data_IF_121165496816
#
_entry.id   IF_121165496816
#
_cell.length_a   1.000
_cell.length_b   1.000
_cell.length_c   1.000
_cell.angle_alpha   90.00
_cell.angle_beta   90.00
_cell.angle_gamma   90.00
#
_symmetry.space_group_name_H-M   'P 1'
#
loop_
_entity.id
_entity.type
_entity.pdbx_description
1 polymer ?
#
# COMPACT_ATOMS: atom_id res chain seq x y z
N UNK A 1 -22.03 -23.56 18.06
CA UNK A 1 -21.94 -22.45 19.95
C UNK A 1 -22.63 -23.22 20.68
N UNK A 2 -21.78 -22.55 22.03
CA UNK A 2 -21.72 -23.23 23.49
C UNK A 2 -23.23 -21.63 23.53
N UNK A 3 -24.18 -22.48 24.46
CA UNK A 3 -25.16 -21.53 25.31
C UNK A 3 -24.70 -20.07 25.47
N UNK A 4 -24.93 -19.04 25.51
CA UNK A 4 -24.62 -17.57 25.49
C UNK A 4 -24.78 -16.53 24.85
N UNK A 5 -24.41 -15.24 25.52
CA UNK A 5 -24.74 -14.17 24.60
C UNK A 5 -23.21 -13.94 24.04
N UNK A 6 -23.68 -13.30 22.44
CA UNK A 6 -22.67 -13.41 21.36
C UNK A 6 -23.39 -12.33 21.12
N UNK A 7 -21.96 -11.22 20.60
CA UNK A 7 -22.23 -9.99 19.19
C UNK A 7 -21.74 -10.67 18.04
N UNK A 8 -22.51 -9.93 16.50
CA UNK A 8 -22.31 -10.15 15.82
C UNK A 8 -21.75 -8.87 14.92
N UNK A 9 -20.95 -9.04 13.52
CA UNK A 9 -20.92 -7.67 12.81
C UNK A 9 -20.74 -8.55 11.37
N UNK A 10 -21.61 -8.12 10.71
CA UNK A 10 -21.69 -8.71 8.73
C UNK A 10 -21.25 -7.39 8.14
N UNK A 11 -20.22 -7.75 7.35
CA UNK A 11 -19.71 -6.46 6.69
C UNK A 11 -19.50 -7.14 5.18
N UNK A 12 -19.61 -6.24 4.26
CA UNK A 12 -19.27 -6.70 2.91
C UNK A 12 -18.77 -5.39 1.80
N UNK A 13 -17.24 -5.53 2.76
CA UNK A 13 -16.37 -4.56 2.30
C UNK A 13 -16.78 -3.16 2.83
N UNK A 14 -15.60 -1.98 2.46
CA UNK A 14 -16.19 -0.58 2.74
C UNK A 14 -17.45 0.27 1.89
N UNK A 15 -17.94 -0.41 0.89
CA UNK A 15 -19.06 0.38 0.23
C UNK A 15 -20.42 0.17 0.94
N UNK A 16 -20.64 -0.89 1.58
CA UNK A 16 -22.12 -1.32 2.32
C UNK A 16 -21.60 -0.82 3.23
N UNK A 17 -22.87 -0.30 4.12
CA UNK A 17 -23.05 -0.38 6.05
C UNK A 17 -22.79 -2.29 6.76
N UNK A 18 -22.30 -1.53 7.50
CA UNK A 18 -21.90 -2.62 8.48
C UNK A 18 -23.25 -3.01 9.72
N UNK A 19 -24.00 -4.13 9.56
CA UNK A 19 -24.39 -4.94 10.24
C UNK A 19 -23.83 -5.32 11.64
N UNK A 20 -24.67 -5.20 12.69
CA UNK A 20 -23.99 -5.61 14.24
C UNK A 20 -24.84 -5.52 14.81
N UNK A 21 -25.09 -6.32 16.12
CA UNK A 21 -26.21 -6.56 17.25
C UNK A 21 -25.32 -7.37 17.61
N UNK A 22 -26.22 -8.36 19.27
CA UNK A 22 -26.07 -9.19 19.71
C UNK A 22 -27.30 -9.64 20.15
N UNK A 23 -27.19 -11.48 20.45
CA UNK A 23 -28.11 -12.43 20.39
C UNK A 23 -28.10 -13.83 21.66
N UNK A 24 -28.75 -14.17 21.72
CA UNK A 24 -28.29 -15.31 22.76
C UNK A 24 -28.70 -16.63 22.21
N UNK A 25 -27.96 -17.51 22.23
CA UNK A 25 -28.15 -19.28 21.66
C UNK A 25 -28.47 -19.96 23.01
N UNK A 26 -29.38 -20.13 22.87
CA UNK A 26 -29.88 -21.40 23.67
C UNK A 26 -29.21 -22.98 23.65
N UNK A 27 -29.49 -23.26 24.29
CA UNK A 27 -29.03 -25.23 24.60
C UNK A 27 -30.36 -25.54 23.42
N UNK A 28 -29.79 -26.73 22.61
CA UNK A 28 -30.58 -26.81 21.18
C UNK A 28 -31.68 -26.17 20.77
N UNK A 29 -31.17 -24.91 20.23
CA UNK A 29 -31.78 -24.15 19.85
C UNK A 29 -31.16 -23.28 18.64
N UNK A 30 -31.63 -23.33 17.11
CA UNK A 30 -31.09 -22.52 16.12
C UNK A 30 -31.32 -21.21 16.41
N UNK A 31 -30.68 -19.89 16.58
CA UNK A 31 -30.97 -18.45 16.53
C UNK A 31 -30.81 -18.08 14.47
N UNK A 32 -31.41 -17.59 14.31
CA UNK A 32 -31.47 -17.26 12.85
C UNK A 32 -31.49 -15.64 12.87
N UNK A 33 -30.07 -14.80 12.34
CA UNK A 33 -30.24 -13.74 12.34
C UNK A 33 -30.34 -12.88 11.11
N UNK A 34 -31.29 -12.05 10.61
CA UNK A 34 -31.20 -11.42 9.20
C UNK A 34 -30.85 -10.04 9.06
N UNK A 35 -30.13 -9.94 8.21
CA UNK A 35 -29.80 -8.17 8.13
C UNK A 35 -29.32 -8.19 6.50
N UNK A 36 -29.63 -7.13 6.56
CA UNK A 36 -29.56 -6.17 5.03
C UNK A 36 -28.97 -5.12 4.90
N UNK A 37 -27.55 -5.92 4.58
CA UNK A 37 -26.62 -4.32 4.43
C UNK A 37 -27.04 -3.45 2.98
N UNK A 38 -27.16 -2.03 3.12
CA UNK A 38 -27.59 -0.99 2.31
C UNK A 38 -26.52 -0.47 1.66
N UNK A 39 -26.34 -0.51 0.21
CA UNK A 39 -25.41 -0.05 -0.30
C UNK A 39 -24.54 1.61 -0.13
N UNK A 40 -23.70 1.76 0.64
CA UNK A 40 -23.35 3.51 0.33
C UNK A 40 -23.12 4.59 -0.83
N UNK A 41 -21.65 3.20 -1.19
CA UNK A 41 -21.41 3.95 -2.92
C UNK A 41 -21.19 2.86 -3.89
N UNK A 42 -21.33 3.29 -4.94
CA UNK A 42 -21.01 1.96 -5.61
C UNK A 42 -19.78 3.05 -6.50
N UNK A 43 -18.52 2.57 -6.05
CA UNK A 43 -16.90 3.33 -6.21
C UNK A 43 -17.09 2.34 -8.17
N UNK A 44 -17.50 1.46 -8.35
CA UNK A 44 -17.24 0.72 -10.05
C UNK A 44 -18.03 1.82 -11.03
N UNK A 45 -18.94 2.38 -10.73
CA UNK A 45 -19.49 3.14 -11.44
C UNK A 45 -19.26 4.44 -11.58
N UNK A 46 -18.29 4.78 -10.72
CA UNK A 46 -17.85 6.46 -10.63
C UNK A 46 -16.56 5.78 -11.27
N UNK A 47 -15.97 4.89 -11.57
CA UNK A 47 -14.46 4.41 -12.17
C UNK A 47 -13.45 3.35 -11.22
N UNK A 48 -13.82 3.85 -10.15
CA UNK A 48 -12.64 3.14 -9.25
C UNK A 48 -12.74 1.71 -8.66
N UNK A 49 -11.66 1.14 -9.04
CA UNK A 49 -11.90 -0.55 -8.72
C UNK A 49 -10.85 -1.06 -7.73
N UNK A 50 -11.22 -1.75 -6.55
CA UNK A 50 -10.53 -2.01 -5.90
C UNK A 50 -9.44 -3.27 -5.96
N UNK A 51 -8.76 -3.05 -5.72
CA UNK A 51 -7.86 -4.32 -5.22
C UNK A 51 -6.97 -4.05 -3.67
N UNK A 52 -6.30 -5.36 -4.08
CA UNK A 52 -5.24 -6.10 -2.65
C UNK A 52 -4.24 -6.69 -3.01
N UNK A 53 -2.82 -6.51 -2.39
CA UNK A 53 -1.81 -7.40 -3.20
C UNK A 53 -1.17 -7.86 -2.35
N UNK A 54 -2.06 -8.54 -1.23
CA UNK A 54 -1.47 -10.13 -0.11
C UNK A 54 -2.40 -10.25 0.30
N UNK A 55 -2.48 -11.78 -0.41
CA UNK A 55 -3.55 -12.10 -0.09
C UNK A 55 -2.81 -14.28 0.00
N UNK A 56 -2.58 -14.70 1.25
CA UNK A 56 -2.29 -16.27 0.66
C UNK A 56 -3.50 -17.05 0.65
N UNK A 57 -4.35 -16.89 0.40
CA UNK A 57 -6.16 -17.88 0.64
C UNK A 57 -5.55 -19.47 -0.57
N UNK A 58 -6.54 -20.41 -0.70
CA UNK A 58 -6.55 -20.61 -1.69
C UNK A 58 -7.02 -20.45 -2.81
N UNK A 59 -6.82 -21.11 -3.89
CA UNK A 59 -7.83 -20.74 -5.42
C UNK A 59 -8.87 -21.39 -4.98
N UNK A 60 -9.40 -22.88 -4.46
CA UNK A 60 -10.81 -22.69 -4.24
C UNK A 60 -11.42 -21.89 -3.31
N UNK A 61 -11.04 -20.77 -2.20
CA UNK A 61 -11.76 -20.44 -1.60
C UNK A 61 -12.04 -19.02 -2.08
N UNK A 62 -10.92 -18.55 -2.67
CA UNK A 62 -10.96 -16.80 -3.21
C UNK A 62 -11.90 -16.23 -4.08
N UNK A 63 -13.02 -16.81 -4.51
CA UNK A 63 -13.77 -16.68 -5.67
C UNK A 63 -15.11 -16.20 -4.38
N UNK A 64 -15.56 -16.71 -4.05
CA UNK A 64 -16.48 -16.81 -2.58
C UNK A 64 -15.70 -15.22 -1.89
N UNK A 65 -14.50 -15.01 -1.30
CA UNK A 65 -13.69 -14.49 -0.49
C UNK A 65 -13.74 -12.83 -1.24
N UNK A 66 -13.61 -13.13 -2.56
CA UNK A 66 -13.61 -12.22 -3.65
C UNK A 66 -15.29 -11.37 -3.64
N UNK A 67 -16.25 -11.88 -3.80
CA UNK A 67 -17.17 -11.68 -3.51
C UNK A 67 -18.37 -10.89 -2.51
N UNK A 68 -17.63 -11.83 -1.31
CA UNK A 68 -18.21 -11.63 0.26
C UNK A 68 -17.86 -9.71 0.32
N UNK A 69 -16.41 -9.51 -0.11
CA UNK A 69 -16.00 -8.51 0.01
C UNK A 69 -16.42 -7.28 -0.73
N UNK A 70 -16.54 -7.53 -2.07
CA UNK A 70 -16.81 -6.66 -3.40
C UNK A 70 -15.53 -6.10 -3.74
N UNK A 71 -14.26 -6.82 -3.76
CA UNK A 71 -12.55 -7.03 -4.43
C UNK A 71 -12.84 -7.01 -5.68
N UNK A 72 -12.23 -6.38 -6.42
CA UNK A 72 -11.64 -6.38 -7.70
C UNK A 72 -11.02 -7.50 -7.81
N UNK A 73 -9.83 -6.68 -7.65
CA UNK A 73 -8.35 -7.27 -8.16
C UNK A 73 -7.65 -7.97 -6.57
N UNK A 74 -7.25 -9.22 -6.59
CA UNK A 74 -6.28 -9.77 -5.91
C UNK A 74 -5.63 -10.92 -6.31
N UNK A 75 -4.41 -10.31 -6.68
CA UNK A 75 -3.42 -11.57 -6.89
C UNK A 75 -3.29 -12.22 -5.79
N UNK A 76 -3.32 -13.88 -6.10
CA UNK A 76 -2.98 -14.96 -4.60
C UNK A 76 -1.48 -15.27 -4.50
N UNK A 77 -0.90 -15.30 -3.44
CA UNK A 77 0.35 -15.75 -2.84
C UNK A 77 0.73 -17.63 -3.16
N UNK A 78 1.00 -18.08 -4.16
CA UNK A 78 1.55 -19.56 -4.57
C UNK A 78 2.61 -19.97 -4.75
N UNK A 79 3.45 -19.26 -4.79
CA UNK A 79 4.57 -19.44 -4.53
C UNK A 79 5.86 -18.44 -3.06
N UNK A 80 6.09 -19.14 -2.02
CA UNK A 80 7.14 -18.11 -1.48
C UNK A 80 8.47 -18.75 -1.07
N UNK A 81 9.30 -18.15 -0.50
CA UNK A 81 10.78 -18.74 0.02
C UNK A 81 10.93 -20.19 -0.42
N UNK A 82 10.98 -21.28 0.60
CA UNK A 82 10.75 -22.50 -0.15
C UNK A 82 9.84 -23.44 -0.40
N UNK A 83 8.39 -22.52 -0.39
CA UNK A 83 7.65 -22.97 -1.07
C UNK A 83 7.25 -22.63 -2.73
N UNK A 84 6.72 -23.52 -3.53
CA UNK A 84 6.46 -23.17 -5.03
C UNK A 84 5.39 -24.10 -5.91
N UNK A 85 3.89 -23.68 -5.46
CA UNK A 85 2.87 -24.56 -6.27
C UNK A 85 3.11 -25.33 -7.47
N UNK A 86 4.27 -24.55 -8.58
CA UNK A 86 4.17 -24.56 -9.74
C UNK A 86 5.20 -25.68 -9.65
N UNK A 87 6.16 -26.02 -9.28
CA UNK A 87 7.60 -26.61 -9.28
C UNK A 87 7.32 -27.76 -9.96
N UNK A 88 6.04 -28.75 -9.25
CA UNK A 88 5.88 -29.79 -9.96
C UNK A 88 4.93 -29.99 -10.62
N UNK A 89 4.20 -28.69 -10.77
CA UNK A 89 2.86 -28.78 -11.48
C UNK A 89 2.82 -27.95 -12.62
N UNK A 90 1.83 -27.97 -13.05
CA UNK A 90 1.89 -27.40 -14.59
C UNK A 90 1.52 -26.14 -14.53
N UNK A 91 2.04 -25.33 -14.65
CA UNK A 91 1.36 -23.54 -14.82
C UNK A 91 0.19 -23.69 -15.56
N UNK A 92 -1.06 -23.23 -15.36
CA UNK A 92 -1.99 -22.86 -15.83
C UNK A 92 -1.79 -22.12 -16.99
N UNK A 93 -2.19 -22.46 -18.52
CA UNK A 93 -2.23 -21.34 -19.34
C UNK A 93 -3.03 -19.89 -19.15
N UNK A 94 -4.34 -20.32 -18.66
CA UNK A 94 -5.07 -18.97 -17.83
C UNK A 94 -4.23 -18.76 -16.25
N UNK A 95 -3.35 -17.12 -16.34
CA UNK A 95 -2.97 -17.15 -15.22
C UNK A 95 -3.72 -16.09 -14.23
N UNK A 96 -4.29 -15.22 -15.12
CA UNK A 96 -5.46 -13.97 -14.49
C UNK A 96 -6.81 -14.83 -15.11
N UNK A 97 -7.27 -15.46 -13.86
CA UNK A 97 -8.38 -15.88 -13.78
C UNK A 97 -9.70 -15.10 -13.65
N UNK A 98 -10.68 -14.53 -14.17
CA UNK A 98 -11.73 -13.80 -14.37
C UNK A 98 -12.99 -14.26 -14.26
N UNK A 99 -14.10 -13.68 -13.32
CA UNK A 99 -15.62 -14.11 -13.07
C UNK A 99 -15.97 -13.29 -12.60
N UNK A 100 -17.79 -13.31 -12.47
CA UNK A 100 -19.14 -12.27 -13.14
C UNK A 100 -18.67 -11.04 -13.38
N UNK A 101 -18.16 -11.49 -14.54
CA UNK A 101 -17.28 -9.81 -15.37
C UNK A 101 -16.68 -9.29 -14.58
N UNK A 102 -16.70 -8.48 -13.69
CA UNK A 102 -15.28 -7.67 -13.11
C UNK A 102 -14.31 -7.79 -12.10
N UNK A 103 -14.79 -9.25 -11.54
CA UNK A 103 -13.67 -10.00 -10.31
C UNK A 103 -12.71 -10.79 -10.74
N UNK A 104 -11.05 -10.97 -10.97
CA UNK A 104 -9.76 -10.99 -11.21
C UNK A 104 -9.17 -11.25 -10.01
N UNK A 105 -8.32 -12.62 -10.47
CA UNK A 105 -7.25 -12.86 -9.35
C UNK A 105 -6.30 -13.58 -9.92
N UNK A 106 -5.30 -13.69 -10.00
CA UNK A 106 -3.81 -13.68 -10.15
C UNK A 106 -3.12 -14.76 -9.86
N UNK A 107 -2.62 -16.04 -10.27
CA UNK A 107 -2.80 -17.34 -9.56
C UNK A 107 -1.26 -17.45 -9.47
N UNK A 108 -0.42 -16.53 -9.86
CA UNK A 108 1.62 -16.69 -9.86
C UNK A 108 1.71 -15.61 -9.33
N UNK A 109 0.80 -15.16 -8.28
CA UNK A 109 1.45 -13.78 -7.26
C UNK A 109 2.75 -15.22 -5.99
N UNK A 110 3.97 -14.24 -5.83
CA UNK A 110 4.91 -14.48 -5.25
C UNK A 110 5.22 -13.52 -4.09
N UNK A 111 5.99 -14.39 -3.10
CA UNK A 111 6.79 -13.79 -1.96
C UNK A 111 7.79 -14.44 -1.53
N UNK A 112 8.99 -13.34 -1.81
CA UNK A 112 10.55 -13.47 -1.44
C UNK A 112 10.44 -12.54 -0.20
N UNK A 113 10.29 -13.86 0.93
CA UNK A 113 10.44 -12.98 2.16
C UNK A 113 11.56 -12.95 2.93
N UNK A 114 12.43 -12.31 3.76
CA UNK A 114 13.43 -12.68 3.61
C UNK A 114 14.18 -11.65 4.84
N UNK A 115 15.67 -11.64 5.30
CA UNK A 115 15.96 -10.26 6.49
C UNK A 115 15.90 -9.49 6.35
N UNK A 116 16.71 -9.13 4.87
CA UNK A 116 15.84 -7.35 4.30
C UNK A 116 14.79 -7.03 3.90
N UNK A 117 13.61 -7.75 4.52
CA UNK A 117 12.55 -7.77 4.50
C UNK A 117 11.24 -8.55 3.14
N UNK A 118 10.45 -8.18 2.65
CA UNK A 118 9.31 -8.96 2.18
C UNK A 118 9.26 -8.22 0.70
N UNK A 119 9.20 -8.96 -0.81
CA UNK A 119 9.38 -7.95 -2.10
C UNK A 119 7.79 -9.32 -2.77
N UNK A 120 6.77 -8.63 -3.63
CA UNK A 120 5.56 -9.55 -3.77
C UNK A 120 5.90 -9.46 -5.49
N UNK A 121 5.48 -10.35 -6.43
CA UNK A 121 5.91 -10.64 -7.67
C UNK A 121 4.55 -10.64 -8.17
N UNK A 122 3.81 -10.06 -9.00
CA UNK A 122 2.57 -9.94 -9.81
C UNK A 122 3.14 -9.75 -11.16
N UNK A 123 1.75 -10.38 -12.13
CA UNK A 123 1.73 -10.29 -13.37
C UNK A 123 3.11 -11.16 -14.04
N UNK A 124 3.04 -12.36 -13.49
CA UNK A 124 4.39 -13.11 -13.82
C UNK A 124 4.02 -14.17 -14.95
N UNK A 125 4.87 -13.97 -16.01
CA UNK A 125 4.49 -15.37 -17.03
C UNK A 125 5.02 -16.90 -16.59
N UNK A 126 6.17 -17.10 -15.51
CA UNK A 126 6.25 -17.77 -14.41
C UNK A 126 7.04 -17.29 -13.52
N UNK A 127 7.10 -17.99 -12.59
CA UNK A 127 7.73 -18.31 -10.88
C UNK A 127 9.18 -18.03 -11.22
N UNK A 128 9.82 -16.99 -10.13
CA UNK A 128 11.17 -16.94 -9.68
C UNK A 128 11.21 -17.83 -9.09
N UNK A 129 12.54 -19.08 -9.19
CA UNK A 129 12.87 -20.08 -8.51
C UNK A 129 14.04 -19.47 -7.39
N UNK A 130 13.12 -19.27 -6.39
CA UNK A 130 14.13 -18.45 -4.92
C UNK A 130 13.89 -19.64 -3.74
N UNK A 131 13.42 -20.88 -4.44
CA UNK A 131 13.42 -21.98 -3.34
C UNK A 131 14.87 -22.42 -2.79
N UNK A 132 16.08 -22.09 -3.39
CA UNK A 132 17.46 -21.97 -2.71
C UNK A 132 17.93 -20.40 -2.14
N UNK A 133 17.07 -19.72 -1.89
CA UNK A 133 17.36 -18.44 -1.24
C UNK A 133 17.57 -19.05 0.15
N UNK A 134 18.73 -18.32 0.80
CA UNK A 134 19.27 -17.99 2.47
C UNK A 134 19.03 -16.75 2.75
N UNK A 135 18.51 -16.18 4.08
CA UNK A 135 18.49 -15.70 4.62
C UNK A 135 18.67 -14.00 4.08
N UNK A 136 20.50 -14.16 3.64
CA UNK A 136 20.68 -13.08 3.10
C UNK A 136 21.33 -12.82 2.13
N UNK A 137 21.47 -14.46 1.40
CA UNK A 137 21.92 -14.89 0.18
C UNK A 137 21.41 -15.76 -1.29
N UNK A 138 21.14 -14.84 -2.40
CA UNK A 138 21.27 -13.89 -2.92
C UNK A 138 20.62 -12.82 -2.74
N UNK A 139 20.97 -11.39 -3.40
CA UNK A 139 20.39 -10.26 -2.61
C UNK A 139 19.04 -10.11 -3.01
N UNK A 140 17.82 -9.71 -2.72
CA UNK A 140 16.53 -9.67 -2.76
C UNK A 140 16.56 -9.44 -4.46
N UNK A 141 17.37 -8.42 -4.28
CA UNK A 141 17.27 -7.48 -6.01
C UNK A 141 17.56 -8.32 -7.13
N UNK A 142 18.59 -9.72 -6.58
CA UNK A 142 18.90 -10.71 -8.06
C UNK A 142 17.76 -11.16 -8.40
N UNK A 143 16.38 -11.50 -7.93
CA UNK A 143 15.13 -12.55 -8.35
C UNK A 143 14.47 -10.96 -8.52
N UNK A 144 14.28 -10.32 -8.47
CA UNK A 144 13.91 -8.47 -9.09
C UNK A 144 14.62 -8.41 -10.27
N UNK A 145 15.83 -8.70 -10.61
CA UNK A 145 16.32 -8.77 -12.02
C UNK A 145 15.90 -9.65 -12.86
N UNK A 146 15.52 -10.86 -12.97
CA UNK A 146 14.92 -12.08 -13.01
C UNK A 146 13.34 -11.62 -13.39
N UNK A 147 12.92 -11.62 -12.39
CA UNK A 147 11.34 -11.30 -12.25
C UNK A 147 11.02 -10.28 -13.95
N UNK A 148 12.07 -8.87 -13.39
CA UNK A 148 11.51 -7.79 -14.38
C UNK A 148 12.10 -8.30 -15.90
N UNK A 149 12.47 -9.38 -16.12
CA UNK A 149 12.83 -9.72 -17.45
C UNK A 149 11.87 -10.64 -18.15
N UNK A 150 10.66 -10.46 -17.07
CA UNK A 150 9.12 -11.10 -18.12
C UNK A 150 8.64 -9.81 -18.27
N UNK A 151 7.87 -10.19 -19.62
CA UNK A 151 6.78 -9.02 -19.56
C UNK A 151 5.34 -8.49 -18.63
N UNK A 152 5.21 -7.17 -17.93
CA UNK A 152 4.14 -7.36 -17.29
C UNK A 152 4.44 -7.31 -15.83
N UNK A 153 5.57 -7.79 -15.78
CA UNK A 153 6.05 -8.44 -14.20
C UNK A 153 5.79 -6.94 -13.32
N UNK A 154 5.13 -6.83 -11.92
CA UNK A 154 4.85 -5.95 -10.58
C UNK A 154 6.24 -6.78 -9.71
N UNK A 155 6.42 -5.33 -9.02
CA UNK A 155 7.43 -6.01 -7.80
C UNK A 155 6.71 -4.59 -7.17
N UNK A 156 6.15 -5.56 -5.79
CA UNK A 156 5.53 -4.61 -4.73
C UNK A 156 6.55 -4.29 -3.68
N UNK A 157 7.06 -3.39 -2.59
CA UNK A 157 7.20 -3.57 -1.63
C UNK A 157 6.24 -3.92 -0.55
N UNK A 158 6.52 -5.17 -0.09
CA UNK A 158 5.62 -5.38 1.00
C UNK A 158 5.42 -4.24 2.07
N UNK A 159 6.24 -3.61 2.70
CA UNK A 159 6.28 -2.51 3.44
C UNK A 159 7.61 -1.58 3.62
N UNK A 160 7.07 0.05 3.95
CA UNK A 160 8.25 0.78 3.84
C UNK A 160 9.21 0.44 4.89
N UNK A 161 8.80 -0.18 5.74
CA UNK A 161 10.48 -0.45 7.06
C UNK A 161 10.98 -1.51 6.93
N UNK A 162 10.88 -2.16 5.55
CA UNK A 162 11.76 -3.04 5.34
C UNK A 162 13.63 -2.73 4.60
N UNK A 163 13.72 -3.55 5.49
CA UNK A 163 15.76 -3.17 5.77
C UNK A 163 16.47 -3.05 4.43
N UNK A 164 15.80 -3.57 3.11
CA UNK A 164 16.19 -3.59 2.01
C UNK A 164 15.78 -2.61 1.01
N UNK A 165 14.53 -1.86 1.44
CA UNK A 165 13.78 -1.30 0.78
C UNK A 165 14.76 0.59 0.47
N UNK A 166 15.72 0.75 0.90
CA UNK A 166 16.38 1.92 0.32
C UNK A 166 17.32 1.42 -0.73
N UNK A 167 17.55 0.24 -0.93
CA UNK A 167 18.87 -0.54 -1.88
C UNK A 167 17.52 -0.96 -2.48
N UNK A 168 16.49 -1.36 -3.04
CA UNK A 168 15.24 -1.40 -3.78
C UNK A 168 15.55 -0.30 -4.69
N UNK A 169 14.80 0.92 -3.89
CA UNK A 169 14.32 1.71 -4.60
C UNK A 169 15.68 2.69 -4.91
N UNK A 170 17.02 2.73 -4.72
CA UNK A 170 18.30 3.15 -5.13
C UNK A 170 18.47 2.47 -6.81
N UNK A 171 17.39 1.22 -6.86
CA UNK A 171 18.17 0.40 -8.05
C UNK A 171 16.67 0.72 -8.90
N UNK A 172 15.60 1.63 -8.98
CA UNK A 172 14.38 1.76 -9.39
C UNK A 172 13.77 0.94 -9.03
N UNK A 173 13.88 -0.06 -8.19
CA UNK A 173 12.74 -1.41 -7.90
C UNK A 173 11.48 -0.84 -7.15
N UNK A 174 10.71 -1.45 -7.04
CA UNK A 174 8.95 -1.08 -6.45
C UNK A 174 8.50 -0.70 -7.46
N UNK A 175 7.59 -1.27 -8.09
CA UNK A 175 6.64 -0.50 -8.28
C UNK A 175 5.32 0.17 -7.98
N UNK A 176 5.27 -0.51 -6.46
CA UNK A 176 4.48 0.40 -5.68
C UNK A 176 4.92 -0.24 -4.29
N UNK A 177 4.29 0.04 -3.06
CA UNK A 177 4.80 -0.12 -1.74
C UNK A 177 3.67 0.01 -1.18
N UNK A 178 3.45 -0.96 -0.23
CA UNK A 178 2.52 -1.26 0.69
C UNK A 178 2.26 0.01 2.51
N UNK A 179 1.63 0.94 1.87
CA UNK A 179 1.59 2.15 2.82
C UNK A 179 0.37 1.32 4.17
N UNK A 180 -0.30 1.00 3.61
CA UNK A 180 -1.23 0.01 3.71
C UNK A 180 -1.29 -1.14 3.99
N UNK A 181 -0.54 -1.83 4.72
CA UNK A 181 0.04 -3.19 4.88
C UNK A 181 -0.30 -3.97 6.07
N UNK A 182 -0.15 -5.45 6.19
CA UNK A 182 -0.78 -6.14 7.29
C UNK A 182 -0.46 -6.44 8.72
N UNK A 183 -0.13 -5.20 8.75
CA UNK A 183 -0.11 -4.74 10.36
C UNK A 183 -0.88 -3.93 10.84
N UNK A 184 -2.10 -3.25 10.07
CA UNK A 184 -3.07 -2.61 10.24
C UNK A 184 -4.35 -3.36 10.09
N UNK A 185 -4.76 -4.68 11.45
CA UNK A 185 -5.52 -5.24 11.45
C UNK A 185 -6.98 -4.24 11.56
N UNK A 186 -7.98 -5.45 11.26
CA UNK A 186 -9.66 -5.21 11.97
C UNK A 186 -9.71 -4.75 13.23
N UNK A 187 -8.78 -5.84 13.77
CA UNK A 187 -8.99 -6.08 15.34
C UNK A 187 -7.44 -4.79 16.24
N UNK A 188 -6.92 -4.44 15.52
CA UNK A 188 -5.54 -3.92 16.21
C UNK A 188 -4.78 -3.32 15.30
N UNK A 189 -3.70 -2.71 16.05
CA UNK A 189 -2.44 -2.83 15.03
C UNK A 189 -1.32 -3.35 15.53
N UNK A 190 -0.83 -4.04 14.54
CA UNK A 190 0.23 -4.82 15.54
C UNK A 190 1.31 -3.74 15.97
N UNK A 191 1.85 -3.91 16.96
CA UNK A 191 2.95 -2.97 17.87
C UNK A 191 4.27 -3.87 17.73
N UNK A 192 4.62 -4.17 16.41
CA UNK A 192 6.19 -4.39 15.87
C UNK A 192 6.74 -3.90 14.46
N UNK A 193 7.64 -3.74 14.04
CA UNK A 193 7.94 -4.02 12.64
C UNK A 193 8.78 -5.01 12.09
N UNK A 194 7.49 -6.28 12.99
CA UNK A 194 8.56 -7.66 12.79
C UNK A 194 9.88 -7.29 12.55
N UNK A 195 10.76 -7.92 11.99
CA UNK A 195 12.37 -7.63 12.02
C UNK A 195 12.88 -6.47 10.89
N UNK A 196 11.94 -5.34 10.94
CA UNK A 196 12.04 -4.60 9.50
C UNK A 196 13.09 -3.54 10.67
N UNK A 197 13.10 -2.29 10.25
CA UNK A 197 13.38 -0.74 10.69
C UNK A 197 12.40 -0.42 11.78
N UNK A 198 13.25 -0.34 12.97
CA UNK A 198 12.32 0.00 14.55
C UNK A 198 11.78 1.17 14.47
N UNK A 199 10.66 1.56 14.73
CA UNK A 199 10.63 2.86 14.73
C UNK A 199 11.16 3.74 16.27
N UNK A 200 10.96 4.82 16.73
CA UNK A 200 11.30 5.84 17.66
C UNK A 200 10.12 5.37 18.17
N UNK A 201 9.33 4.66 19.60
CA UNK A 201 8.55 4.51 19.92
C UNK A 201 7.96 5.61 20.73
N UNK A 202 8.90 6.60 21.43
CA UNK A 202 8.44 7.43 21.91
C UNK A 202 7.76 8.69 20.98
N UNK A 203 8.53 9.07 19.65
CA UNK A 203 7.85 9.64 18.50
C UNK A 203 6.40 9.26 17.74
N UNK A 204 6.73 7.62 17.79
CA UNK A 204 4.99 7.01 17.29
C UNK A 204 5.63 6.22 18.24
N UNK A 205 4.26 6.35 19.13
CA UNK A 205 3.53 5.25 20.04
C UNK A 205 2.73 4.51 19.68
N UNK A 206 2.34 3.63 20.47
CA UNK A 206 1.46 2.45 20.50
C UNK A 206 0.40 3.61 20.17
N UNK A 207 -1.12 2.44 20.02
CA UNK A 207 -1.14 1.68 19.35
C UNK A 207 -0.77 1.59 17.84
N UNK A 208 -1.23 3.30 17.60
CA UNK A 208 -1.19 3.82 15.78
C UNK A 208 -0.05 4.15 15.25
N UNK A 209 1.52 3.96 16.42
CA UNK A 209 2.70 4.34 15.89
C UNK A 209 2.77 3.61 14.60
N UNK A 210 2.93 2.47 14.11
CA UNK A 210 3.40 1.73 13.42
C UNK A 210 2.77 2.17 11.91
N UNK A 211 1.59 2.51 12.26
CA UNK A 211 1.14 2.93 11.05
C UNK A 211 1.28 4.42 10.40
N UNK A 212 1.68 5.58 11.58
CA UNK A 212 2.20 6.48 11.65
C UNK A 212 3.91 6.25 10.82
N UNK A 213 4.71 5.86 11.58
CA UNK A 213 5.89 5.19 11.00
C UNK A 213 5.85 4.69 9.42
N UNK A 214 4.85 3.79 9.04
CA UNK A 214 5.05 3.21 7.66
C UNK A 214 4.15 4.71 6.68
N UNK A 215 4.25 5.62 7.11
CA UNK A 215 3.38 6.68 6.02
C UNK A 215 4.76 7.96 6.56
N UNK A 216 5.43 7.86 7.31
CA UNK A 216 6.75 8.54 7.46
C UNK A 216 7.89 8.43 6.41
N UNK A 217 8.21 7.02 6.58
CA UNK A 217 9.21 6.62 5.54
C UNK A 217 8.65 6.84 4.01
N UNK A 218 7.30 6.90 4.01
CA UNK A 218 6.71 7.16 2.79
C UNK A 218 6.85 8.62 2.24
N UNK A 219 6.60 9.33 2.76
CA UNK A 219 7.08 10.59 2.74
C UNK A 219 8.56 10.59 2.56
N UNK A 220 9.54 10.57 3.11
CA UNK A 220 11.30 10.57 3.05
C UNK A 220 11.54 9.67 1.86
N UNK A 221 10.79 8.74 1.06
CA UNK A 221 10.81 7.94 -0.02
C UNK A 221 10.30 9.00 -1.07
N UNK A 222 8.96 9.62 -0.70
CA UNK A 222 8.64 11.06 -1.86
C UNK A 222 9.50 12.50 -1.93
N UNK A 223 10.09 12.20 -0.56
CA UNK A 223 10.75 13.79 -0.31
C UNK A 223 12.11 13.78 -1.27
N UNK A 224 12.16 12.62 -0.96
CA UNK A 224 13.78 12.06 -1.83
C UNK A 224 13.29 12.00 -3.55
N UNK A 225 12.48 12.67 -3.93
CA UNK A 225 11.85 12.71 -5.26
C UNK A 225 11.47 11.33 -5.89
N UNK A 226 11.55 10.22 -5.29
CA UNK A 226 11.09 8.94 -5.95
C UNK A 226 9.96 8.93 -5.78
N UNK A 227 9.01 8.93 -6.99
CA UNK A 227 7.56 8.73 -6.78
C UNK A 227 7.33 6.99 -7.34
N UNK A 228 6.75 6.90 -6.16
CA UNK A 228 6.35 5.58 -5.67
C UNK A 228 4.75 5.00 -5.57
N UNK A 229 3.71 4.66 -6.06
CA UNK A 229 2.19 3.93 -5.91
C UNK A 229 2.55 3.85 -4.23
N UNK A 230 1.29 4.48 -3.53
CA UNK A 230 0.91 2.96 -2.31
C UNK A 230 -0.01 1.94 -2.75
N UNK A 231 0.11 0.91 -2.10
CA UNK A 231 -0.46 -0.51 -2.42
C UNK A 231 -1.22 -0.67 -1.09
N UNK A 232 -1.67 -1.57 -0.86
CA UNK A 232 -2.18 -2.34 0.26
C UNK A 232 -2.27 -3.74 0.42
N UNK A 233 -2.51 -4.17 1.56
CA UNK A 233 -2.48 -5.93 1.33
C UNK A 233 -3.01 -6.26 3.26
N UNK A 234 -3.66 -7.15 2.90
CA UNK A 234 -4.14 -7.86 4.60
C UNK A 234 -3.49 -9.16 5.02
N UNK A 235 -2.60 -9.59 4.14
CA UNK A 235 -2.25 -11.05 4.01
C UNK A 235 -3.10 -12.12 4.93
N UNK A 236 -4.08 -11.98 4.30
CA UNK A 236 -5.29 -13.15 4.41
C UNK A 236 -4.66 -14.68 4.55
N UNK A 237 -5.10 -15.48 5.57
CA UNK A 237 -4.73 -16.85 5.61
C UNK A 237 -3.60 -16.92 5.97
N UNK A 238 -2.78 -15.94 6.56
CA UNK A 238 -1.53 -15.93 7.32
C UNK A 238 -1.70 -15.18 8.32
N UNK A 239 -2.45 -13.83 8.56
CA UNK A 239 -2.71 -13.36 9.79
C UNK A 239 -4.48 -12.97 9.98
N UNK A 240 -4.80 -12.45 10.71
CA UNK A 240 -6.15 -11.98 11.35
C UNK A 240 -6.82 -11.30 10.35
N UNK A 241 -7.00 -10.62 9.36
CA UNK A 241 -7.43 -10.24 8.20
C UNK A 241 -8.29 -10.57 7.25
N UNK A 242 -9.55 -10.51 7.06
CA UNK A 242 -10.02 -11.03 6.16
C UNK A 242 -9.51 -10.50 4.23
N UNK A 243 -10.11 -10.89 3.43
CA UNK A 243 -9.05 -10.28 2.46
C UNK A 243 -10.27 -9.22 2.01
N UNK A 244 -9.43 -8.07 1.01
CA UNK A 244 -9.89 -6.83 0.85
C UNK A 244 -10.17 -5.71 2.48
N UNK A 245 -9.66 -6.59 3.63
CA UNK A 245 -9.68 -5.56 4.52
C UNK A 245 -8.45 -4.16 4.01
N UNK A 246 -7.61 -4.54 3.95
CA UNK A 246 -6.47 -3.54 3.39
C UNK A 246 -6.66 -3.06 1.96
N UNK A 247 -7.27 -2.07 1.33
CA UNK A 247 -7.57 -2.07 -0.17
C UNK A 247 -6.88 -0.53 -0.81
N UNK A 248 -6.46 -0.89 -2.01
CA UNK A 248 -6.11 0.21 -3.22
C UNK A 248 -6.92 0.51 -4.12
N UNK A 249 -7.94 1.72 -3.80
CA UNK A 249 -8.98 1.92 -5.32
C UNK A 249 -8.40 2.57 -6.22
N UNK A 250 -8.16 2.13 -7.57
CA UNK A 250 -7.50 3.11 -8.69
C UNK A 250 -8.50 3.34 -9.65
N UNK A 251 -8.75 4.53 -10.13
CA UNK A 251 -9.71 5.06 -11.10
C UNK A 251 -9.08 4.90 -12.65
N UNK A 252 -10.05 3.96 -12.96
CA UNK A 252 -9.80 3.42 -14.28
C UNK A 252 -10.57 4.67 -15.76
N UNK A 253 -11.47 5.06 -15.24
CA UNK A 253 -12.11 6.04 -15.84
C UNK A 253 -13.65 5.01 -16.74
N UNK A 254 -13.53 4.19 -17.26
CA UNK A 254 -14.25 3.17 -17.87
C UNK A 254 -15.58 2.03 -16.32
N UNK A 255 -16.42 1.89 -17.01
CA UNK A 255 -17.59 1.47 -16.00
C UNK A 255 -17.33 -0.10 -15.97
N UNK A 256 -16.32 -0.67 -17.37
CA UNK A 256 -16.13 -1.98 -17.04
C UNK A 256 -14.53 -2.11 -16.88
N UNK A 257 -13.94 -3.03 -16.09
CA UNK A 257 -12.53 -3.20 -15.21
C UNK A 257 -11.56 -4.11 -16.33
N UNK A 258 -10.88 -2.95 -17.09
CA UNK A 258 -9.49 -3.63 -17.30
C UNK A 258 -8.58 -4.26 -16.87
N UNK A 259 -8.19 -5.46 -16.54
CA UNK A 259 -7.16 -5.67 -15.56
C UNK A 259 -5.70 -5.13 -16.12
N UNK A 260 -5.22 -5.13 -17.41
CA UNK A 260 -4.00 -4.30 -17.71
C UNK A 260 -3.62 -2.55 -17.48
N UNK A 261 -5.39 -2.12 -17.86
CA UNK A 261 -5.59 -0.19 -17.25
C UNK A 261 -5.29 -0.58 -15.61
N UNK A 262 -5.96 -1.06 -14.87
CA UNK A 262 -6.13 -1.26 -13.51
C UNK A 262 -4.43 -0.86 -13.23
N UNK A 263 -3.37 -1.95 -13.60
CA UNK A 263 -2.49 -2.34 -13.17
C UNK A 263 -1.23 -0.52 -13.25
N UNK A 264 -1.79 -0.82 -14.81
CA UNK A 264 -1.27 0.61 -15.42
C UNK A 264 -1.70 2.08 -14.94
N UNK A 265 -2.66 2.36 -13.90
CA UNK A 265 -3.24 3.74 -13.48
C UNK A 265 -2.39 3.10 -12.36
N UNK A 266 -2.97 2.08 -11.45
CA UNK A 266 -1.85 2.09 -9.87
C UNK A 266 -0.61 2.44 -10.03
N UNK A 267 0.50 2.27 -11.48
CA UNK A 267 1.66 2.60 -11.70
C UNK A 267 1.76 4.35 -11.55
N UNK A 268 1.23 4.86 -12.60
CA UNK A 268 0.88 6.03 -12.82
C UNK A 268 -0.10 7.11 -11.01
N UNK A 269 0.15 6.08 -10.23
CA UNK A 269 -0.52 7.03 -8.94
C UNK A 269 -2.14 7.45 -8.82
N UNK A 270 -2.77 6.83 -10.15
CA UNK A 270 -4.34 7.28 -10.02
C UNK A 270 -4.68 6.25 -9.23
N UNK A 271 -4.57 6.23 -7.75
CA UNK A 271 -4.84 5.85 -6.65
C UNK A 271 -5.30 6.06 -5.11
N UNK A 272 -6.39 5.67 -4.35
CA UNK A 272 -5.73 5.55 -2.97
C UNK A 272 -6.13 4.28 -2.22
N UNK A 273 -5.32 4.90 -0.96
CA UNK A 273 -5.22 2.95 -0.20
C UNK A 273 -6.29 3.40 0.99
N UNK A 274 -6.94 2.53 1.50
CA UNK A 274 -8.13 2.42 2.61
C UNK A 274 -8.65 0.96 2.89
N UNK A 275 -8.84 1.20 4.71
CA UNK A 275 -9.22 0.23 5.43
C UNK A 275 -10.34 0.37 5.95
N UNK A 276 -11.16 1.80 5.72
CA UNK A 276 -12.59 2.18 6.25
C UNK A 276 -12.82 2.99 5.20
N UNK A 277 -12.52 4.24 5.84
CA UNK A 277 -13.16 5.44 5.03
C UNK A 277 -12.88 5.54 3.32
N UNK A 278 -14.05 5.95 2.58
CA UNK A 278 -13.66 5.92 1.40
C UNK A 278 -13.48 7.36 1.23
N UNK A 279 -12.43 7.75 0.05
CA UNK A 279 -13.05 9.17 -0.69
C UNK A 279 -12.79 9.36 -1.96
N UNK A 280 -13.04 10.44 -2.67
CA UNK A 280 -13.37 10.66 -3.99
C UNK A 280 -12.72 12.16 -4.23
N UNK A 281 -10.89 11.84 -4.18
CA UNK A 281 -10.50 13.07 -4.45
C UNK A 281 -10.61 13.68 -5.64
N UNK A 282 -11.15 15.48 -5.90
CA UNK A 282 -10.67 16.14 -6.67
C UNK A 282 -10.26 17.47 -6.83
N UNK A 283 -8.74 17.25 -7.08
CA UNK A 283 -8.24 18.78 -6.70
C UNK A 283 -7.96 19.50 -8.30
N UNK A 284 -8.27 20.59 -8.18
CA UNK A 284 -8.60 21.59 -9.50
C UNK A 284 -9.18 20.65 -10.67
N UNK A 285 -10.02 19.56 -10.34
CA UNK A 285 -10.36 18.71 -11.86
C UNK A 285 -9.58 17.57 -11.94
N UNK A 286 -8.37 17.41 -11.11
CA UNK A 286 -7.34 16.67 -11.82
C UNK A 286 -7.65 15.29 -10.41
N UNK A 287 -7.33 13.41 -10.66
CA UNK A 287 -7.16 13.04 -9.79
C UNK A 287 -5.60 12.51 -9.07
N UNK A 288 -5.50 11.58 -8.37
CA UNK A 288 -4.33 11.24 -7.75
C UNK A 288 -2.85 11.28 -8.36
N UNK A 289 -1.72 10.85 -8.61
CA UNK A 289 -0.66 11.07 -9.32
C UNK A 289 -0.58 12.19 -10.35
N UNK A 290 -1.65 12.94 -10.76
CA UNK A 290 -1.32 14.38 -11.41
C UNK A 290 -0.29 15.41 -11.30
N UNK A 291 0.32 15.85 -12.44
CA UNK A 291 1.63 16.68 -12.09
C UNK A 291 1.19 18.42 -12.48
N UNK A 292 0.69 18.76 -11.77
CA UNK A 292 0.57 20.19 -11.93
C UNK A 292 1.72 20.83 -12.84
N UNK A 293 2.00 21.66 -13.04
CA UNK A 293 3.34 22.34 -13.90
C UNK A 293 2.96 24.18 -14.18
N UNK A 294 4.01 24.60 -14.01
CA UNK A 294 4.31 26.23 -14.06
C UNK A 294 5.69 26.69 -14.21
N UNK A 295 6.07 27.77 -14.69
CA UNK A 295 6.84 28.57 -14.88
C UNK A 295 7.62 28.61 -13.43
N UNK A 296 8.66 28.80 -13.71
CA UNK A 296 9.30 29.50 -12.44
C UNK A 296 8.79 30.91 -12.20
N UNK A 297 8.77 31.72 -10.78
CA UNK A 297 8.42 32.47 -10.19
C UNK A 297 6.96 32.00 -10.41
N UNK A 298 6.11 31.50 -10.86
CA UNK A 298 4.62 31.51 -10.51
C UNK A 298 4.13 31.04 -9.37
N UNK A 299 3.26 31.06 -8.74
CA UNK A 299 2.40 30.41 -7.49
C UNK A 299 1.44 29.23 -8.50
N UNK A 300 1.23 27.98 -7.75
CA UNK A 300 0.38 27.36 -8.40
C UNK A 300 -0.93 27.31 -6.69
N UNK A 301 -2.04 27.58 -7.27
CA UNK A 301 -3.12 27.60 -6.63
C UNK A 301 -4.00 26.37 -6.72
N UNK A 302 -4.24 25.35 -6.10
CA UNK A 302 -5.32 24.81 -5.98
C UNK A 302 -6.09 24.12 -5.38
N UNK A 303 -7.47 23.84 -5.64
CA UNK A 303 -8.99 23.64 -5.25
C UNK A 303 -8.82 21.87 -4.69
N UNK A 304 -8.54 21.90 -3.58
CA UNK A 304 -8.39 20.46 -2.72
C UNK A 304 -9.60 20.30 -2.98
N UNK A 305 -10.58 19.26 -3.29
CA UNK A 305 -12.16 18.68 -3.42
C UNK A 305 -12.17 17.32 -2.62
N UNK A 306 -12.76 16.73 -1.45
CA UNK A 306 -12.62 15.25 -1.43
C UNK A 306 -14.59 15.28 -1.48
N UNK A 307 -15.23 13.87 -1.85
CA UNK A 307 -16.29 13.52 -1.20
C UNK A 307 -15.92 12.10 -0.08
N UNK A 308 -16.39 12.24 1.04
CA UNK A 308 -16.02 11.62 1.93
C UNK A 308 -17.31 10.37 2.60
N UNK A 309 -17.36 8.79 2.49
CA UNK A 309 -18.12 8.12 2.92
C UNK A 309 -17.60 6.86 3.74
N UNK A 310 -18.35 6.32 4.48
CA UNK A 310 -17.71 5.62 5.11
C UNK A 310 -18.87 5.24 6.71
N UNK A 311 -18.29 4.04 6.99
CA UNK A 311 -19.08 3.54 8.18
C UNK A 311 -18.66 3.70 9.64
N UNK A 312 -17.14 4.80 9.54
CA UNK A 312 -16.61 4.91 11.09
C UNK A 312 -16.81 6.53 11.05
N UNK A 313 -16.56 6.80 12.32
CA UNK A 313 -16.02 7.92 12.49
C UNK A 313 -15.35 8.85 12.30
N UNK A 314 -15.18 10.15 11.81
CA UNK A 314 -13.76 10.30 11.06
C UNK A 314 -12.55 11.22 12.85
N UNK A 315 -11.35 11.40 12.68
CA UNK A 315 -10.71 11.67 13.87
C UNK A 315 -10.23 12.87 13.03
N UNK A 316 -9.91 12.97 11.54
CA UNK A 316 -8.99 14.10 10.62
C UNK A 316 -9.16 14.33 9.74
N UNK A 317 -9.43 14.99 8.85
CA UNK A 317 -8.79 15.31 7.51
C UNK A 317 -7.80 16.20 6.88
N UNK A 318 -6.65 15.15 6.55
CA UNK A 318 -6.16 16.45 6.68
C UNK A 318 -5.08 16.44 4.99
N UNK A 319 -4.41 17.33 4.69
CA UNK A 319 -3.47 18.00 3.69
C UNK A 319 -1.87 17.78 4.06
N UNK A 320 -1.02 16.63 3.73
CA UNK A 320 -0.10 16.66 3.61
C UNK A 320 0.87 17.20 2.47
N UNK A 321 1.86 18.45 2.88
CA UNK A 321 2.69 18.16 2.16
C UNK A 321 3.95 18.59 2.08
N UNK A 322 5.34 17.56 0.86
CA UNK A 322 6.29 17.41 1.52
C UNK A 322 6.93 16.91 2.92
N UNK A 323 5.79 15.69 3.81
CA UNK A 323 6.03 15.17 4.53
C UNK A 323 5.53 15.45 5.79
N UNK A 324 5.05 17.17 5.53
CA UNK A 324 4.45 17.69 6.92
C UNK A 324 3.03 17.68 6.83
N UNK A 325 2.08 18.10 8.10
CA UNK A 325 1.02 18.63 7.99
C UNK A 325 0.67 19.97 7.59
N UNK A 326 0.43 20.43 6.46
CA UNK A 326 -0.18 21.32 6.05
C UNK A 326 -1.13 22.16 6.64
N UNK A 327 -2.43 21.10 6.70
CA UNK A 327 -3.81 21.50 7.16
C UNK A 327 -4.16 20.37 7.84
N UNK A 328 -5.21 20.14 9.24
CA UNK A 328 -6.14 19.70 9.07
C UNK A 328 -7.43 20.14 10.06
N UNK A 329 -8.14 19.41 9.18
CA UNK A 329 -9.95 19.71 9.20
C UNK A 329 -10.58 18.91 10.13
N UNK A 330 -11.37 19.19 10.88
CA UNK A 330 -12.29 18.71 11.18
C UNK A 330 -13.32 18.23 10.84
N UNK A 331 -14.29 17.16 10.60
CA UNK A 331 -15.29 16.38 10.01
C UNK A 331 -16.63 17.50 9.36
N UNK A 332 -16.84 18.42 11.13
CA UNK A 332 -17.80 19.49 10.83
C UNK A 332 -17.10 20.73 9.72
N UNK A 333 -16.23 20.81 10.31
CA UNK A 333 -15.90 21.83 9.27
C UNK A 333 -15.33 21.59 7.74
N UNK A 334 -15.05 20.46 7.46
CA UNK A 334 -15.15 20.20 6.09
C UNK A 334 -16.59 19.78 5.30
N UNK A 335 -17.73 19.09 6.26
CA UNK A 335 -18.80 19.56 5.88
C UNK A 335 -19.41 20.64 5.37
N UNK A 336 -19.17 21.99 6.36
CA UNK A 336 -19.45 23.15 6.16
C UNK A 336 -18.84 23.86 4.79
N UNK A 337 -17.53 23.58 4.89
CA UNK A 337 -16.75 24.61 3.74
C UNK A 337 -17.03 24.09 2.23
N UNK A 338 -17.57 22.81 2.25
CA UNK A 338 -17.86 22.16 0.86
C UNK A 338 -16.39 21.48 0.36
N UNK A 339 -15.47 21.40 1.44
CA UNK A 339 -14.07 20.84 0.80
C UNK A 339 -12.50 21.07 1.43
N UNK A 340 -11.32 20.86 1.31
CA UNK A 340 -10.55 21.09 2.07
C UNK A 340 -9.53 22.68 1.74
N UNK A 341 -10.24 23.33 1.20
CA UNK A 341 -10.15 25.29 0.80
C UNK A 341 -8.63 24.51 -0.25
N UNK A 342 -8.27 25.72 -0.23
CA UNK A 342 -6.79 25.96 -1.50
C UNK A 342 -5.60 25.87 -1.05
N UNK A 343 -4.70 24.91 -2.25
CA UNK A 343 -3.43 24.85 -1.66
C UNK A 343 -2.37 25.50 -2.16
N UNK A 344 -1.64 25.77 -1.68
CA UNK A 344 -0.09 26.98 -2.58
C UNK A 344 0.90 26.38 -3.23
N UNK A 345 1.70 26.30 -4.01
CA UNK A 345 3.44 26.31 -3.97
C UNK A 345 3.99 27.23 -4.87
N UNK A 346 4.88 27.70 -4.58
CA UNK A 346 5.87 28.75 -5.10
C UNK A 346 7.64 28.12 -5.10
N UNK A 347 7.26 26.76 -4.90
CA UNK A 347 8.33 25.56 -5.70
C UNK A 347 7.73 24.42 -5.40
N UNK A 348 8.59 23.65 -6.46
CA UNK A 348 8.21 22.04 -6.65
C UNK A 348 7.55 21.49 -5.41
N UNK A 349 7.11 20.01 -5.36
CA UNK A 349 7.20 19.50 -4.13
C UNK A 349 5.65 18.60 -4.65
N UNK A 350 5.09 17.89 -3.82
CA UNK A 350 4.22 16.82 -3.69
C UNK A 350 3.19 17.49 -2.50
N UNK A 351 1.88 16.61 -2.80
CA UNK A 351 1.11 16.42 -1.49
C UNK A 351 -0.11 15.29 -1.70
N UNK A 352 -0.44 15.19 -0.87
CA UNK A 352 -1.53 14.33 -0.83
C UNK A 352 -2.86 14.38 0.29
N UNK A 353 -3.85 13.67 0.46
CA UNK A 353 -5.06 14.21 1.28
C UNK A 353 -5.12 12.86 2.22
N UNK A 354 -4.78 12.43 3.52
CA UNK A 354 -5.25 11.59 4.71
C UNK A 354 -6.50 12.00 5.29
N UNK A 355 -7.34 10.63 5.44
CA UNK A 355 -8.74 10.95 6.68
C UNK A 355 -7.91 9.60 7.56
N UNK A 356 -8.58 10.07 8.74
CA UNK A 356 -8.19 9.04 10.01
C UNK A 356 -9.42 8.70 10.50
N UNK A 357 -9.87 7.32 10.70
CA UNK A 357 -10.74 7.55 11.14
C UNK A 357 -10.76 7.05 12.70
N UNK A 358 -11.50 8.20 13.62
CA UNK A 358 -11.75 7.63 15.00
C UNK A 358 -12.00 6.19 15.42
N UNK A 359 -10.62 5.26 15.19
CA UNK A 359 -10.94 4.14 15.77
C UNK A 359 -9.29 3.68 16.78
N UNK A 360 -9.78 3.58 17.96
CA UNK A 360 -8.27 3.93 18.87
C UNK A 360 -7.33 2.75 19.01
N UNK A 361 -7.83 1.56 18.89
CA UNK A 361 -7.34 0.57 19.29
C UNK A 361 -6.49 0.11 17.76
N UNK A 362 -6.76 0.53 16.73
CA UNK A 362 -6.06 0.19 15.00
C UNK A 362 -5.53 1.12 14.46
N UNK A 363 -5.19 1.21 13.34
CA UNK A 363 -4.83 2.75 12.22
C UNK A 363 -5.58 2.40 11.35
N UNK A 364 -6.98 2.91 11.34
CA UNK A 364 -8.06 2.94 10.05
C UNK A 364 -7.74 4.47 9.29
N UNK A 365 -7.62 4.30 7.82
CA UNK A 365 -7.41 5.96 7.04
C UNK A 365 -7.51 5.29 5.85
N UNK A 366 -7.74 6.50 5.27
CA UNK A 366 -7.47 6.81 3.82
C UNK A 366 -6.44 7.71 3.40
N UNK A 367 -5.45 7.24 2.33
CA UNK A 367 -4.51 8.19 1.70
C UNK A 367 -4.30 7.88 0.46
N UNK A 368 -4.69 9.03 -0.33
CA UNK A 368 -4.68 9.46 -1.47
C UNK A 368 -2.76 9.09 -2.33
N UNK A 369 -2.63 8.21 -3.00
CA UNK A 369 -1.38 8.44 -3.70
C UNK A 369 -1.09 10.14 -4.01
N UNK A 370 0.29 10.36 -4.45
CA UNK A 370 0.53 12.07 -4.48
C UNK A 370 -0.29 12.40 -5.39
N UNK A 371 -0.25 13.66 -5.35
CA UNK A 371 -0.38 14.60 -6.40
C UNK A 371 0.83 15.55 -6.47
N UNK A 372 1.61 16.12 -7.87
CA UNK A 372 2.72 16.39 -8.05
C UNK A 372 3.04 18.13 -8.55
N UNK A 373 3.63 18.86 -8.47
CA UNK A 373 3.71 20.23 -8.41
C UNK A 373 4.95 20.39 -8.91
N UNK A 374 5.43 20.89 -10.35
CA UNK A 374 6.59 21.13 -10.84
C UNK A 374 6.37 22.63 -11.45
N UNK A 375 7.36 22.99 -10.98
CA UNK A 375 7.79 25.06 -10.95
C UNK A 375 9.43 24.81 -11.56
N UNK A 376 9.44 25.45 -12.17
CA UNK A 376 11.07 25.73 -13.07
C UNK A 376 11.49 24.64 -13.65
N UNK A 377 12.75 24.56 -13.47
CA UNK A 377 13.84 23.72 -13.95
C UNK A 377 13.92 22.25 -12.69
N UNK A 378 13.56 22.87 -11.53
CA UNK A 378 13.56 21.47 -10.52
C UNK A 378 12.31 20.78 -10.45
N UNK A 379 12.28 20.16 -11.06
CA UNK A 379 10.96 18.93 -11.32
C UNK A 379 10.90 18.45 -9.48
N UNK A 380 11.47 18.19 -8.79
CA UNK A 380 11.48 17.49 -7.68
C UNK A 380 11.98 18.20 -6.39
N UNK A 381 11.20 18.45 -5.33
CA UNK A 381 11.39 18.34 -4.06
C UNK A 381 12.20 17.29 -3.23
N UNK A 382 13.65 17.57 -3.33
CA UNK A 382 14.69 16.90 -2.98
C UNK A 382 15.62 16.93 -1.64
N UNK A 383 14.66 16.82 -0.64
CA UNK A 383 15.17 16.44 1.17
C UNK A 383 16.32 16.32 0.93
N UNK A 384 17.64 17.42 1.62
CA UNK A 384 18.59 17.03 2.16
C UNK A 384 18.77 16.01 3.78
N UNK A 385 17.38 16.36 4.70
CA UNK A 385 17.30 15.20 5.48
C UNK A 385 17.22 13.42 5.23
N UNK A 386 15.75 14.02 4.35
CA UNK A 386 15.26 12.61 3.70
C UNK A 386 16.11 11.65 2.62
N UNK A 387 17.01 12.17 2.55
CA UNK A 387 18.22 11.48 1.62
C UNK A 387 19.08 10.83 2.29
N UNK A 388 19.63 12.23 3.53
CA UNK A 388 20.51 11.56 4.40
C UNK A 388 20.24 10.19 5.51
N UNK A 389 18.34 10.08 5.47
CA UNK A 389 17.65 9.41 6.15
C UNK A 389 17.74 7.72 5.78
N UNK A 390 17.96 7.72 4.37
CA UNK A 390 18.12 6.99 3.60
C UNK A 390 19.42 5.64 3.43
N UNK A 391 20.16 7.15 3.42
CA UNK A 391 22.29 6.55 3.11
C UNK A 391 22.30 6.22 4.26
N UNK A 392 22.23 6.66 5.32
CA UNK A 392 22.33 6.39 6.78
C UNK A 392 21.94 5.17 6.93
N UNK A 393 20.51 4.72 6.79
CA UNK A 393 19.89 3.71 6.50
C UNK A 393 20.73 2.64 6.07
N UNK A 394 21.19 2.80 4.79
CA UNK A 394 21.93 1.64 4.07
C UNK A 394 23.17 1.43 4.99
N UNK A 395 23.72 2.34 5.30
CA UNK A 395 24.89 2.53 6.45
C UNK A 395 24.88 1.00 7.29
N UNK A 396 23.64 1.26 8.23
CA UNK A 396 23.40 0.69 8.91
C UNK A 396 23.05 -0.99 8.38
N UNK A 397 22.10 -1.13 7.64
CA UNK A 397 22.12 -2.11 6.58
C UNK A 397 22.97 -3.05 6.10
N UNK A 398 24.35 -2.39 5.70
CA UNK A 398 25.45 -2.97 5.23
C UNK A 398 26.32 -3.53 6.82
N UNK A 399 26.17 -3.07 7.61
CA UNK A 399 26.66 -3.56 9.21
C UNK A 399 26.23 -4.99 9.75
N UNK A 400 24.82 -5.32 9.32
CA UNK A 400 24.02 -6.48 9.85
C UNK A 400 23.91 -7.47 8.79
N UNK A 401 24.59 -7.15 7.54
CA UNK A 401 25.27 -9.02 6.36
C UNK A 401 25.64 -9.44 7.03
N UNK A 402 25.84 -10.37 7.97
CA UNK A 402 26.53 -11.32 8.14
C UNK A 402 26.48 -12.76 7.28
N UNK A 403 27.96 -13.04 6.64
CA UNK A 403 27.51 -14.28 5.59
C UNK A 403 29.00 -14.64 5.83
N UNK A 404 29.22 -16.31 6.04
CA UNK A 404 30.32 -16.82 6.31
C UNK A 404 31.64 -17.18 4.79
N UNK A 405 30.83 -17.04 3.74
CA UNK A 405 31.36 -17.22 2.41
C UNK A 405 31.88 -15.76 2.00
N UNK A 406 32.84 -15.22 2.25
CA UNK A 406 33.61 -13.71 0.97
C UNK A 406 33.13 -13.77 -0.10
N UNK A 407 33.03 -14.84 -0.82
CA UNK A 407 32.30 -14.19 -2.15
C UNK A 407 31.08 -14.22 -2.44
N UNK A 408 30.35 -14.91 -1.67
CA UNK A 408 28.80 -14.34 -1.23
C UNK A 408 28.67 -13.02 -0.60
N UNK A 409 29.22 -12.71 0.14
CA UNK A 409 28.92 -11.47 0.86
C UNK A 409 29.19 -10.74 -0.05
N UNK A 410 30.47 -10.61 -0.74
CA UNK A 410 30.78 -10.04 -1.59
C UNK A 410 29.61 -9.29 -2.88
N UNK A 411 29.14 -10.56 -3.23
CA UNK A 411 28.12 -10.16 -4.31
C UNK A 411 26.72 -9.57 -3.66
N UNK A 412 26.57 -9.95 -2.47
CA UNK A 412 25.78 -9.42 -1.75
C UNK A 412 26.00 -7.47 -1.53
N UNK A 413 27.34 -7.38 -1.09
CA UNK A 413 27.51 -5.76 -0.29
C UNK A 413 27.89 -5.46 -1.89
N UNK A 414 28.04 -5.62 -3.30
CA UNK A 414 27.65 -5.08 -3.70
C UNK A 414 26.47 -4.00 -4.56
N UNK A 415 25.53 -4.77 -4.15
CA UNK A 415 24.03 -4.21 -4.52
C UNK A 415 24.21 -2.92 -3.66
N UNK A 416 24.48 -2.75 -2.35
CA UNK A 416 24.51 -2.17 -1.21
C UNK A 416 25.44 -0.88 -1.07
N UNK A 417 26.52 -1.07 -1.65
CA UNK A 417 27.65 -0.02 -1.82
C UNK A 417 27.18 0.63 -3.21
N UNK A 418 26.59 0.24 -4.64
CA UNK A 418 26.08 0.85 -5.46
C UNK A 418 24.44 2.20 -4.78
N UNK A 419 23.70 1.32 -4.11
CA UNK A 419 22.73 2.39 -3.10
C UNK A 419 23.16 3.04 -2.37
N UNK A 420 24.08 2.79 -1.53
CA UNK A 420 25.02 4.17 -1.03
C UNK A 420 25.48 5.20 -1.93
N UNK A 421 26.15 5.04 -3.22
CA UNK A 421 26.66 5.60 -4.32
C UNK A 421 25.38 6.51 -4.62
N UNK A 422 24.19 5.85 -5.17
CA UNK A 422 23.02 6.78 -5.58
C UNK A 422 22.62 7.75 -4.14
N UNK A 423 22.30 7.15 -3.18
CA UNK A 423 21.98 7.84 -2.32
C UNK A 423 22.99 9.59 -1.83
N UNK A 424 24.12 8.89 -1.63
CA UNK A 424 25.17 10.19 -1.66
C UNK A 424 25.35 10.98 -2.84
N UNK A 425 24.97 10.80 -4.21
CA UNK A 425 24.90 11.21 -5.18
C UNK A 425 23.74 12.29 -5.59
N UNK A 426 22.34 11.61 -4.89
CA UNK A 426 21.13 12.07 -4.69
C UNK A 426 21.37 13.43 -3.85
N UNK A 427 22.17 12.99 -2.77
CA UNK A 427 22.37 14.41 -1.70
C UNK A 427 22.97 15.94 -2.26
N UNK A 428 23.90 15.40 -3.04
CA UNK A 428 24.39 16.15 -3.52
C UNK A 428 23.50 17.03 -4.62
N UNK A 429 22.21 17.19 -5.23
CA UNK A 429 21.11 17.06 -5.99
C UNK A 429 20.03 18.10 -5.05
N UNK A 430 20.55 17.95 -3.60
CA UNK A 430 19.60 18.00 -2.85
C UNK A 430 19.34 19.65 -2.91
N UNK A 431 17.70 20.26 -2.88
CA UNK A 431 17.03 21.51 -3.13
C UNK A 431 16.40 21.83 -1.97
N UNK A 432 16.22 21.06 -1.11
CA UNK A 432 15.52 21.62 -0.16
C UNK A 432 16.14 20.41 1.06
N UNK A 433 15.71 21.17 2.31
CA UNK A 433 15.72 21.25 3.72
C UNK A 433 17.65 22.45 4.01
#
# INVERSE_FOLDING_TARGET
MPAGKYTYVIERGPEYTRGNGSFEIKSGSTTEIKEKLSRLINMASKGWWSGELHVHRSAKDIELLIRAEDLHIAPIITWWNRSNKWKNSQIPERKVVSFDDNYFYDLLGGEDERNGGAFMYFNMEKPVDITRAQREYPCPLYFIEQAKKQPGAWIDIEKPFWWDVPVALAYGYGDSIGLLNNHCWRSRMLDSEAWGKPRNKKDFPSPRGNGFWSQHIYYHILNSGIRIAPSAGSASGVLGNPVGYNRVYVFTGGKNLEYGRWWENLRKGISFVTNGPLILPSVSGHKPGHVFKADKGRTVKLDVKLDLVGNDPVDSIEIIKNGSVERTVSFAEFNSNGGLGFLQFTKSGWFLIRVIADIPHTFRFASTAPYYVEIGDEKHYLSRESIRFFKDWVDERIGQINIDDPEKLEEVLKYHRKAKQFWQQRLSLANAD
#
